data_IF_337850553897
#
_entry.id   IF_337850553897
#
_cell.length_a   1.000
_cell.length_b   1.000
_cell.length_c   1.000
_cell.angle_alpha   90.00
_cell.angle_beta   90.00
_cell.angle_gamma   90.00
#
_symmetry.space_group_name_H-M   'P 1'
#
loop_
_entity.id
_entity.type
_entity.pdbx_description
1 polymer ?
#
# COMPACT_ATOMS: atom_id res chain seq x y z
N UNK A 1 -12.39 26.00 -21.73
CA UNK A 1 -11.99 25.56 -20.11
C UNK A 1 -10.27 25.73 -20.56
N UNK A 2 -9.52 26.64 -20.53
CA UNK A 2 -8.49 26.88 -20.18
C UNK A 2 -7.78 26.37 -18.59
N UNK A 3 -7.26 25.71 -18.89
CA UNK A 3 -7.03 24.90 -17.23
C UNK A 3 -5.54 25.76 -17.11
N UNK A 4 -6.10 26.14 -15.57
CA UNK A 4 -5.11 27.77 -15.19
C UNK A 4 -3.60 26.76 -15.12
N UNK A 5 -2.81 27.02 -15.74
CA UNK A 5 -1.69 26.48 -15.63
C UNK A 5 -0.72 27.17 -14.30
N UNK A 6 -1.24 26.72 -12.95
CA UNK A 6 -0.72 26.84 -11.79
C UNK A 6 0.81 27.04 -12.05
N UNK A 7 1.50 28.35 -11.78
CA UNK A 7 3.37 28.09 -11.76
C UNK A 7 3.39 27.70 -10.56
N UNK A 8 4.54 26.73 -10.44
CA UNK A 8 4.86 26.02 -9.66
C UNK A 8 5.80 26.42 -8.23
N UNK A 9 6.11 28.05 -9.12
CA UNK A 9 6.54 29.15 -7.90
C UNK A 9 5.56 29.14 -7.13
N UNK A 10 3.75 29.49 -6.95
CA UNK A 10 2.96 29.83 -6.33
C UNK A 10 2.96 28.66 -5.37
N UNK A 11 2.76 27.15 -5.69
CA UNK A 11 3.04 25.58 -4.52
C UNK A 11 4.34 26.24 -3.68
N UNK A 12 5.23 26.51 -4.92
CA UNK A 12 6.90 25.96 -4.30
C UNK A 12 7.01 27.57 -2.86
N UNK A 13 6.51 28.70 -3.24
CA UNK A 13 6.69 29.44 -2.20
C UNK A 13 6.00 29.17 -1.06
N UNK A 14 5.12 28.59 -0.96
CA UNK A 14 4.60 28.30 0.10
C UNK A 14 4.99 26.83 0.82
N UNK A 15 5.51 25.78 0.30
CA UNK A 15 6.29 24.91 0.32
C UNK A 15 7.81 25.51 1.42
N UNK A 16 8.34 26.02 1.21
CA UNK A 16 9.79 26.83 1.82
C UNK A 16 10.98 25.70 0.65
N UNK A 17 11.73 26.30 0.89
CA UNK A 17 13.10 25.37 1.07
C UNK A 17 13.63 23.59 1.29
N UNK A 18 12.36 23.17 2.02
CA UNK A 18 11.86 22.03 2.27
C UNK A 18 11.74 20.99 1.43
N UNK A 19 11.23 21.41 0.35
CA UNK A 19 11.24 20.79 -1.24
C UNK A 19 11.70 21.17 -2.71
N UNK A 20 11.75 20.54 -3.27
CA UNK A 20 12.22 20.79 -4.67
C UNK A 20 10.88 20.42 -5.28
N UNK A 21 9.79 21.66 -5.98
CA UNK A 21 9.08 21.56 -6.86
C UNK A 21 8.84 21.19 -7.98
N UNK A 22 9.21 20.52 -8.65
CA UNK A 22 8.82 19.63 -9.56
C UNK A 22 7.98 19.63 -10.49
N UNK A 23 7.77 20.71 -11.49
CA UNK A 23 5.92 20.80 -12.71
C UNK A 23 6.31 19.66 -13.28
N UNK A 24 5.44 19.11 -13.50
CA UNK A 24 5.42 17.90 -14.41
C UNK A 24 4.21 18.36 -15.74
N UNK A 25 4.62 18.13 -16.91
CA UNK A 25 3.91 18.63 -18.24
C UNK A 25 3.23 17.13 -18.13
N UNK A 26 2.15 17.21 -18.61
CA UNK A 26 0.94 16.08 -18.59
C UNK A 26 0.96 15.33 -19.75
N UNK A 27 1.43 16.35 -20.66
CA UNK A 27 0.75 15.79 -22.26
C UNK A 27 2.57 15.30 -22.26
N UNK A 28 3.55 15.67 -22.25
CA UNK A 28 4.82 15.54 -22.28
C UNK A 28 5.03 14.70 -21.63
N UNK A 29 5.09 14.38 -20.60
CA UNK A 29 5.41 13.07 -19.44
C UNK A 29 4.05 12.26 -18.82
N UNK A 30 3.34 12.20 -19.63
CA UNK A 30 2.06 10.94 -19.52
C UNK A 30 2.79 9.86 -18.47
N UNK A 31 3.86 9.10 -19.02
CA UNK A 31 4.36 8.01 -18.57
C UNK A 31 4.49 8.35 -17.02
N UNK A 32 5.60 9.41 -16.91
CA UNK A 32 6.10 9.59 -15.48
C UNK A 32 4.53 10.49 -14.55
N UNK A 33 3.79 10.45 -14.94
CA UNK A 33 2.02 10.96 -14.21
C UNK A 33 1.56 9.78 -14.33
N UNK A 34 1.89 8.27 -14.91
CA UNK A 34 1.02 7.04 -14.96
C UNK A 34 1.64 6.20 -13.96
N UNK A 35 3.02 6.40 -13.91
CA UNK A 35 3.59 5.92 -13.05
C UNK A 35 3.30 6.65 -11.41
N UNK A 36 3.04 7.19 -11.42
CA UNK A 36 2.67 8.08 -10.16
C UNK A 36 1.11 7.63 -9.63
N UNK A 37 0.49 7.37 -10.62
CA UNK A 37 -0.92 7.14 -10.55
C UNK A 37 -1.79 8.43 -10.69
N UNK A 38 -1.43 9.48 -11.13
CA UNK A 38 -2.01 10.51 -11.20
C UNK A 38 -2.99 10.49 -12.34
N UNK A 39 -4.26 11.01 -12.27
CA UNK A 39 -5.45 10.70 -13.05
C UNK A 39 -6.97 12.13 -12.89
N UNK A 40 -5.96 12.98 -12.59
CA UNK A 40 -6.81 14.21 -12.73
C UNK A 40 -5.64 15.23 -12.57
N UNK A 41 -5.81 16.69 -12.96
CA UNK A 41 -5.35 18.05 -13.06
C UNK A 41 -5.75 19.25 -12.80
N UNK A 42 -5.50 19.87 -11.83
CA UNK A 42 -4.25 19.80 -10.83
C UNK A 42 -4.14 19.02 -9.87
N UNK A 43 -2.55 18.00 -9.55
CA UNK A 43 -2.59 17.15 -8.74
C UNK A 43 -0.95 17.48 -8.36
N UNK A 44 -1.14 17.28 -7.01
CA UNK A 44 0.27 17.31 -6.24
C UNK A 44 0.14 15.70 -5.62
N UNK A 45 2.05 15.66 -5.60
CA UNK A 45 2.36 14.18 -5.62
C UNK A 45 3.34 14.39 -4.36
N UNK A 46 3.33 14.20 -3.10
CA UNK A 46 4.76 14.16 -2.55
C UNK A 46 5.57 12.68 -2.77
N UNK A 47 6.79 13.18 -3.22
CA UNK A 47 7.87 11.83 -3.42
C UNK A 47 8.88 11.92 -2.51
N UNK A 48 8.99 10.66 -1.89
CA UNK A 48 10.45 10.49 -1.45
C UNK A 48 11.61 9.73 -2.65
N UNK A 49 12.68 11.37 -2.22
CA UNK A 49 13.63 11.29 -3.07
C UNK A 49 14.41 9.90 -3.42
N UNK A 50 14.74 9.14 -2.15
CA UNK A 50 15.72 7.88 -2.20
C UNK A 50 14.85 6.60 -2.61
N UNK A 51 13.84 7.00 -2.62
CA UNK A 51 13.05 5.64 -3.27
C UNK A 51 11.79 6.16 -4.63
N UNK A 52 12.05 7.31 -4.70
CA UNK A 52 11.18 7.57 -5.99
C UNK A 52 9.75 7.41 -6.20
N UNK A 53 9.41 6.96 -4.76
CA UNK A 53 7.66 6.49 -4.64
C UNK A 53 6.86 7.76 -4.13
N UNK A 54 5.91 7.68 -4.52
CA UNK A 54 4.97 8.92 -4.15
C UNK A 54 4.25 8.02 -2.52
N UNK A 55 4.40 8.82 -1.67
CA UNK A 55 3.85 8.83 -0.44
C UNK A 55 2.81 9.27 -0.24
N UNK A 56 1.65 10.04 -0.55
CA UNK A 56 0.75 10.07 -0.73
C UNK A 56 0.68 11.65 -2.00
N UNK A 57 -0.97 11.40 -2.32
CA UNK A 57 -1.65 12.44 -3.55
C UNK A 57 -2.44 13.44 -3.27
N UNK A 58 -2.40 14.00 -3.89
CA UNK A 58 -3.79 15.10 -3.41
C UNK A 58 -4.12 15.16 -5.30
N UNK A 59 -5.30 14.64 -5.08
CA UNK A 59 -6.57 14.86 -6.71
C UNK A 59 -6.90 15.92 -6.68
N UNK A 60 -6.86 16.79 -7.22
CA UNK A 60 -7.55 17.58 -7.80
C UNK A 60 -8.13 18.67 -6.72
N UNK A 61 -6.91 20.08 -6.44
CA UNK A 61 -7.22 21.13 -5.57
C UNK A 61 -7.91 22.19 -6.40
N UNK A 62 -8.88 23.14 -6.47
CA UNK A 62 -8.96 24.29 -7.28
C UNK A 62 -7.67 25.17 -6.20
N UNK A 63 -8.07 25.54 -5.28
CA UNK A 63 -7.25 26.78 -4.28
C UNK A 63 -5.73 26.01 -4.28
N UNK A 64 -4.87 27.05 -4.96
CA UNK A 64 -3.51 26.58 -4.99
C UNK A 64 -2.80 26.47 -3.40
N UNK A 65 -3.35 27.68 -2.76
CA UNK A 65 -3.28 27.73 -1.45
C UNK A 65 -3.95 26.67 -0.59
N UNK A 66 -4.90 25.93 -0.30
CA UNK A 66 -5.59 24.63 0.30
C UNK A 66 -4.45 23.24 -0.44
N UNK A 67 -3.93 23.61 -1.74
CA UNK A 67 -3.11 22.83 -1.97
C UNK A 67 -1.83 22.33 -1.39
N UNK A 68 -1.39 23.54 -1.38
CA UNK A 68 -0.05 23.77 -0.54
C UNK A 68 -0.06 23.23 0.54
N UNK A 69 -1.32 23.92 1.59
CA UNK A 69 -1.65 23.53 2.89
C UNK A 69 -1.54 22.02 3.02
N UNK A 70 -2.02 21.42 2.17
CA UNK A 70 -2.73 19.76 2.16
C UNK A 70 -0.85 19.19 2.08
N UNK A 71 -0.71 19.44 1.04
CA UNK A 71 1.05 18.74 0.49
C UNK A 71 1.66 19.51 1.65
N UNK A 72 1.61 20.17 2.48
CA UNK A 72 2.23 20.82 3.24
C UNK A 72 2.51 19.49 4.72
N UNK A 73 1.25 19.42 5.20
CA UNK A 73 0.40 18.72 6.12
C UNK A 73 0.95 17.04 6.13
N UNK A 74 1.09 17.01 4.79
CA UNK A 74 1.80 15.49 4.00
C UNK A 74 3.13 15.36 4.34
N UNK A 75 3.78 16.38 4.37
CA UNK A 75 5.43 16.75 4.41
C UNK A 75 5.45 16.33 5.97
N UNK A 76 4.97 17.04 6.66
CA UNK A 76 5.15 17.00 8.29
C UNK A 76 4.67 15.57 8.78
N UNK A 77 3.88 14.95 8.29
CA UNK A 77 3.31 13.45 8.48
C UNK A 77 4.45 12.27 8.17
N UNK A 78 5.21 12.77 6.90
CA UNK A 78 6.22 11.93 6.62
C UNK A 78 7.29 12.22 7.35
N UNK A 79 7.91 13.56 7.56
CA UNK A 79 8.96 13.64 8.52
C UNK A 79 8.80 13.30 10.24
N UNK A 80 7.36 12.90 10.44
CA UNK A 80 7.22 12.85 11.42
C UNK A 80 7.09 11.10 11.38
N UNK A 81 6.90 10.29 10.81
CA UNK A 81 7.33 8.80 10.38
C UNK A 81 8.87 8.29 10.12
N UNK A 82 9.49 9.45 9.50
CA UNK A 82 10.61 9.03 9.63
C UNK A 82 11.14 9.11 10.92
N UNK A 83 10.95 9.83 11.37
CA UNK A 83 11.55 10.37 12.67
C UNK A 83 11.48 8.79 14.10
N UNK A 84 9.74 8.65 13.48
CA UNK A 84 9.22 7.71 14.44
C UNK A 84 9.78 6.05 13.75
N UNK A 85 9.86 5.69 12.71
CA UNK A 85 11.37 4.47 11.86
C UNK A 85 12.11 4.39 12.58
N UNK A 86 13.29 6.24 12.39
CA UNK A 86 14.63 5.81 13.01
C UNK A 86 14.44 5.38 14.73
N UNK A 87 13.66 6.47 15.18
CA UNK A 87 13.30 5.86 16.81
C UNK A 87 12.77 4.41 16.89
N UNK A 88 12.12 3.41 16.07
CA UNK A 88 12.00 2.20 16.41
C UNK A 88 13.00 1.24 15.96
N UNK A 89 13.24 1.64 14.68
CA UNK A 89 14.24 0.66 13.76
C UNK A 89 15.82 0.64 14.50
N UNK A 90 16.08 1.48 15.66
CA UNK A 90 17.55 1.46 16.32
C UNK A 90 17.82 0.28 16.76
N UNK A 91 19.35 -0.17 16.92
CA UNK A 91 19.90 -1.40 17.29
C UNK A 91 19.19 -2.39 18.30
N UNK A 92 18.34 -1.81 18.93
CA UNK A 92 18.00 -2.32 20.36
C UNK A 92 16.83 -3.66 19.65
N UNK A 93 15.76 -3.30 18.31
CA UNK A 93 14.96 -3.57 18.11
C UNK A 93 14.85 -4.91 17.27
N UNK A 94 15.89 -5.39 17.14
CA UNK A 94 16.31 -6.89 16.57
C UNK A 94 16.29 -8.20 17.65
N UNK A 95 16.88 -7.58 18.97
CA UNK A 95 16.92 -8.52 20.06
C UNK A 95 15.36 -8.20 20.93
N UNK A 96 14.14 -7.44 20.52
CA UNK A 96 13.40 -7.27 21.04
C UNK A 96 12.43 -8.56 20.99
N UNK A 97 11.82 -8.64 22.30
CA UNK A 97 11.05 -10.01 22.11
C UNK A 97 9.21 -9.09 22.28
N UNK A 98 9.03 -7.87 22.06
CA UNK A 98 7.97 -6.93 21.94
C UNK A 98 7.08 -7.23 20.45
N UNK A 99 5.91 -8.23 20.27
CA UNK A 99 5.53 -7.96 19.32
C UNK A 99 4.79 -6.70 18.83
N UNK A 100 4.41 -5.79 19.79
CA UNK A 100 3.64 -4.35 19.39
C UNK A 100 4.99 -3.61 18.81
N UNK A 101 6.16 -3.62 19.60
CA UNK A 101 7.30 -3.10 19.02
C UNK A 101 7.35 -3.52 17.57
N UNK A 102 7.51 -4.75 16.96
CA UNK A 102 7.90 -5.05 15.57
C UNK A 102 6.87 -4.68 14.53
N UNK A 103 5.76 -4.41 15.21
CA UNK A 103 4.38 -4.54 14.35
C UNK A 103 4.42 -2.71 14.18
N UNK A 104 4.58 -1.70 14.92
CA UNK A 104 4.93 -0.71 15.23
C UNK A 104 6.09 -0.13 14.29
N UNK A 105 7.22 -0.67 14.25
CA UNK A 105 8.13 -0.59 13.45
C UNK A 105 7.88 -0.66 12.00
N UNK A 106 7.07 -1.78 11.71
CA UNK A 106 6.56 -2.04 10.50
C UNK A 106 5.72 -0.65 9.57
N UNK A 107 4.42 -0.74 10.20
CA UNK A 107 4.05 0.70 10.24
C UNK A 107 4.81 2.09 10.06
N UNK A 108 6.12 2.56 11.13
CA UNK A 108 6.81 3.48 10.46
C UNK A 108 7.50 3.12 9.51
N UNK A 109 8.06 2.29 9.51
CA UNK A 109 9.26 1.89 7.71
C UNK A 109 8.09 2.77 6.73
N UNK A 110 6.78 1.61 6.54
CA UNK A 110 5.92 1.77 5.65
C UNK A 110 5.07 3.17 5.29
N UNK A 111 5.35 4.04 6.97
CA UNK A 111 4.90 5.57 6.72
C UNK A 111 5.77 6.58 6.27
N UNK A 112 7.61 6.04 6.77
CA UNK A 112 8.72 6.72 6.16
C UNK A 112 9.25 6.40 4.72
N UNK A 113 9.19 4.80 4.49
CA UNK A 113 9.97 5.21 3.25
C UNK A 113 8.93 4.56 2.34
N UNK A 114 7.48 4.08 2.44
CA UNK A 114 6.98 2.88 1.43
C UNK A 114 8.12 1.70 1.55
N UNK A 115 9.13 1.41 1.62
CA UNK A 115 9.76 0.17 1.29
C UNK A 115 9.13 -1.18 2.38
N UNK A 116 8.13 -1.71 1.22
CA UNK A 116 7.46 -2.98 1.72
C UNK A 116 8.89 -4.04 2.01
N UNK A 117 9.82 -3.93 1.42
CA UNK A 117 10.67 -4.42 1.61
C UNK A 117 11.61 -4.87 2.94
N UNK A 118 11.81 -3.52 3.19
CA UNK A 118 12.01 -3.52 4.98
C UNK A 118 10.87 -3.53 6.24
N UNK A 119 9.84 -3.39 5.70
CA UNK A 119 8.60 -3.64 6.55
C UNK A 119 8.24 -4.79 7.17
N UNK A 120 8.38 -5.76 6.29
CA UNK A 120 8.17 -7.16 5.54
C UNK A 120 8.33 -8.21 7.39
N UNK A 121 10.12 -7.96 6.98
CA UNK A 121 10.66 -8.95 8.17
C UNK A 121 10.05 -8.15 9.54
N UNK A 122 10.07 -6.99 9.95
CA UNK A 122 8.87 -6.61 11.21
C UNK A 122 7.42 -7.20 11.07
N UNK A 123 6.68 -6.98 10.70
CA UNK A 123 5.47 -7.85 10.15
C UNK A 123 5.51 -9.59 10.67
N UNK A 124 7.07 -10.27 10.16
CA UNK A 124 6.95 -11.47 10.48
C UNK A 124 7.33 -11.62 11.49
N UNK A 125 8.21 -10.80 12.44
CA UNK A 125 8.80 -11.00 13.38
C UNK A 125 7.68 -10.24 14.66
N UNK A 126 6.99 -9.62 14.52
CA UNK A 126 5.47 -9.18 15.20
C UNK A 126 4.58 -10.13 14.98
N UNK A 127 4.33 -11.25 13.83
CA UNK A 127 3.14 -12.07 13.83
C UNK A 127 4.03 -13.57 14.44
N UNK A 128 5.46 -14.17 14.08
CA UNK A 128 6.20 -14.78 14.92
C UNK A 128 5.96 -14.94 16.81
N UNK A 129 5.86 -13.61 17.08
CA UNK A 129 5.56 -13.53 18.97
C UNK A 129 4.68 -13.38 19.36
N UNK A 130 3.66 -12.52 18.10
CA UNK A 130 1.99 -13.03 18.86
C UNK A 130 1.51 -13.42 17.37
N UNK A 131 1.03 -14.67 17.39
CA UNK A 131 0.69 -15.74 16.39
C UNK A 131 -1.03 -15.11 16.31
N UNK A 132 -1.58 -14.49 17.35
CA UNK A 132 -2.76 -14.56 17.59
C UNK A 132 -3.07 -12.61 17.27
N UNK A 133 -1.97 -12.15 16.84
CA UNK A 133 -2.37 -10.69 16.17
C UNK A 133 -2.60 -10.92 14.83
N UNK A 134 -4.29 -10.64 14.61
CA UNK A 134 -4.78 -10.75 13.60
C UNK A 134 -4.62 -9.17 12.78
N UNK A 135 -4.45 -7.93 13.81
CA UNK A 135 -4.27 -6.33 12.83
C UNK A 135 -2.78 -7.02 12.18
N UNK A 136 -1.63 -7.14 12.73
CA UNK A 136 -0.62 -7.70 12.42
C UNK A 136 -0.65 -8.43 10.85
N UNK A 137 -1.29 -9.60 11.24
CA UNK A 137 -1.71 -10.69 10.08
C UNK A 137 -2.31 -9.81 8.61
N UNK A 138 -3.21 -8.79 8.93
CA UNK A 138 -3.71 -8.16 8.08
C UNK A 138 -3.02 -7.30 7.38
N UNK A 139 -2.51 -6.38 8.02
CA UNK A 139 -1.41 -5.58 7.21
C UNK A 139 -0.23 -6.15 6.84
N UNK A 140 0.38 -7.30 7.20
CA UNK A 140 1.10 -7.89 6.44
C UNK A 140 0.66 -8.52 5.35
N UNK A 141 -0.63 -9.02 5.08
CA UNK A 141 -1.25 -9.97 3.57
C UNK A 141 -1.21 -9.04 2.85
N UNK A 142 -1.74 -7.61 2.93
CA UNK A 142 -1.83 -6.10 2.64
C UNK A 142 -0.77 -5.73 1.80
N UNK A 143 0.42 -5.34 2.93
CA UNK A 143 1.88 -5.17 2.13
C UNK A 143 2.70 -6.43 1.64
N UNK A 144 2.62 -7.57 2.02
CA UNK A 144 2.80 -8.47 1.20
C UNK A 144 2.51 -8.67 -0.42
N UNK A 145 1.00 -8.31 -0.74
CA UNK A 145 0.47 -7.74 -2.05
C UNK A 145 1.14 -6.72 -2.92
N UNK A 146 1.24 -5.96 -2.13
CA UNK A 146 1.44 -4.19 -2.09
C UNK A 146 3.38 -4.02 -2.73
N UNK A 147 4.09 -5.11 -1.93
CA UNK A 147 5.34 -5.88 -2.10
C UNK A 147 5.47 -6.55 -3.17
N UNK A 148 4.78 -7.56 -3.72
CA UNK A 148 4.76 -8.12 -4.87
C UNK A 148 4.10 -7.17 -6.02
N UNK A 149 3.03 -6.07 -6.05
CA UNK A 149 2.86 -5.56 -7.25
C UNK A 149 3.80 -4.39 -7.43
N UNK A 150 4.89 -3.71 -6.75
CA UNK A 150 5.31 -2.44 -6.38
C UNK A 150 6.77 -2.92 -6.45
N UNK A 151 7.62 -3.29 -5.52
CA UNK A 151 8.87 -3.35 -5.05
C UNK A 151 9.44 -4.58 -6.13
N UNK A 152 9.37 -5.90 -5.17
CA UNK A 152 10.64 -6.83 -5.45
C UNK A 152 10.33 -7.92 -5.17
N UNK A 153 9.33 -8.56 -5.67
CA UNK A 153 9.23 -10.10 -5.88
C UNK A 153 8.74 -10.46 -7.28
N UNK A 154 9.57 -10.83 -8.09
CA UNK A 154 8.70 -11.56 -9.10
C UNK A 154 8.38 -12.44 -8.72
N UNK A 155 9.24 -13.82 -7.86
CA UNK A 155 9.10 -14.28 -7.14
C UNK A 155 7.13 -14.58 -6.49
N UNK A 156 6.23 -14.66 -7.65
CA UNK A 156 5.35 -14.72 -7.23
C UNK A 156 5.04 -16.50 -6.68
N UNK A 157 5.75 -17.14 -6.64
CA UNK A 157 5.54 -18.24 -5.83
C UNK A 157 5.99 -18.37 -4.59
N UNK A 158 6.98 -17.51 -4.04
CA UNK A 158 7.22 -17.22 -2.58
C UNK A 158 5.71 -16.40 -1.85
N UNK A 159 5.35 -15.37 -2.94
CA UNK A 159 4.00 -14.49 -2.61
C UNK A 159 2.77 -15.50 -2.48
N UNK A 160 3.04 -16.37 -3.60
CA UNK A 160 1.82 -17.49 -3.30
C UNK A 160 1.81 -18.31 -2.24
N UNK A 161 2.89 -19.10 -2.05
CA UNK A 161 3.30 -19.84 -0.85
C UNK A 161 2.63 -19.46 0.65
N UNK A 162 3.67 -18.04 0.81
CA UNK A 162 3.30 -17.70 1.98
C UNK A 162 1.76 -16.96 1.93
N UNK A 163 1.16 -16.61 1.47
CA UNK A 163 -0.73 -16.11 1.48
C UNK A 163 -1.20 -17.68 1.30
N UNK A 164 -0.91 -18.47 0.58
CA UNK A 164 -1.29 -19.55 1.11
C UNK A 164 -1.32 -20.32 2.39
N UNK A 165 -0.25 -20.53 3.18
CA UNK A 165 -0.18 -20.78 3.92
C UNK A 165 -1.31 -19.98 5.28
N UNK A 166 -1.19 -18.77 5.26
CA UNK A 166 -1.84 -18.08 6.03
C UNK A 166 -3.56 -18.11 5.49
N UNK A 167 -3.83 -18.63 4.23
CA UNK A 167 -5.38 -19.15 4.19
C UNK A 167 -5.29 -20.21 4.78
N UNK A 168 -4.64 -21.63 4.91
CA UNK A 168 -4.72 -22.33 5.31
C UNK A 168 -5.06 -22.48 6.68
N UNK A 169 -4.27 -21.43 7.58
CA UNK A 169 -4.15 -20.96 9.19
C UNK A 169 -5.54 -20.61 9.24
N UNK A 170 -6.36 -19.88 8.42
CA UNK A 170 -7.23 -19.25 8.65
C UNK A 170 -9.02 -20.30 8.00
N UNK A 171 -8.62 -21.09 7.52
CA UNK A 171 -9.73 -22.21 7.77
C UNK A 171 -9.33 -23.25 8.62
N UNK A 172 -8.48 -23.40 9.10
CA UNK A 172 -7.96 -24.43 10.22
C UNK A 172 -8.84 -23.25 11.87
N UNK A 173 -9.35 -22.00 11.60
CA UNK A 173 -9.82 -21.01 12.52
C UNK A 173 -11.42 -21.24 12.71
N UNK A 174 -11.54 -21.41 13.64
CA UNK A 174 -13.03 -21.49 14.44
C UNK A 174 -13.50 -19.94 14.08
N UNK A 175 -12.73 -19.22 14.19
CA UNK A 175 -13.82 -17.45 13.93
C UNK A 175 -12.79 -17.19 12.82
N UNK A 176 -13.49 -17.23 11.61
CA UNK A 176 -12.75 -16.00 10.50
C UNK A 176 -12.73 -14.74 10.68
N UNK A 177 -11.75 -14.23 10.42
CA UNK A 177 -12.01 -12.23 10.26
C UNK A 177 -12.21 -12.32 9.28
N UNK A 178 -13.41 -11.82 8.46
CA UNK A 178 -13.44 -11.22 7.41
C UNK A 178 -12.91 -10.38 6.50
N UNK A 179 -12.24 -9.58 7.20
CA UNK A 179 -11.07 -8.62 6.55
C UNK A 179 -9.77 -8.88 6.00
N UNK A 180 -9.61 -9.68 7.41
CA UNK A 180 -8.22 -10.45 7.34
C UNK A 180 -8.36 -12.25 5.70
N UNK A 181 -9.66 -12.37 6.41
CA UNK A 181 -10.05 -13.30 5.02
C UNK A 181 -10.08 -12.81 3.59
N UNK A 182 -10.88 -11.87 3.41
CA UNK A 182 -10.94 -10.71 2.31
C UNK A 182 -9.30 -10.43 1.50
N UNK A 183 -8.61 -9.52 2.76
CA UNK A 183 -7.31 -9.49 2.02
C UNK A 183 -6.23 -10.65 1.36
N UNK A 184 -6.54 -11.46 2.25
CA UNK A 184 -5.81 -12.95 1.93
C UNK A 184 -6.24 -13.27 0.59
N UNK A 185 -7.34 -14.32 0.10
CA UNK A 185 -8.00 -14.33 -0.72
C UNK A 185 -7.71 -13.11 -2.01
N UNK A 186 -8.08 -12.36 -1.39
CA UNK A 186 -7.84 -11.38 -2.97
C UNK A 186 -6.32 -11.24 -2.97
N UNK A 187 -5.29 -11.06 -2.32
CA UNK A 187 -4.31 -11.10 -2.93
C UNK A 187 -3.58 -12.73 -3.65
N UNK A 188 -4.06 -13.48 -2.84
CA UNK A 188 -3.51 -14.88 -3.50
C UNK A 188 -4.11 -14.78 -4.56
N UNK A 189 -5.48 -14.53 -5.12
CA UNK A 189 -5.99 -14.54 -6.31
C UNK A 189 -5.31 -12.94 -7.50
N UNK A 190 -4.95 -12.47 -6.78
CA UNK A 190 -4.33 -11.52 -7.76
C UNK A 190 -2.62 -12.24 -7.73
N UNK A 191 -2.09 -12.60 -7.12
CA UNK A 191 -0.41 -13.56 -7.51
C UNK A 191 -0.95 -14.71 -8.15
N UNK A 192 -1.24 -15.43 -8.00
CA UNK A 192 -2.07 -16.88 -9.43
C UNK A 192 -2.66 -16.03 -10.97
N UNK A 193 -3.61 -15.23 -10.76
CA UNK A 193 -3.54 -14.16 -12.00
C UNK A 193 -2.42 -14.03 -12.65
N UNK A 194 -1.46 -13.46 -11.96
CA UNK A 194 -0.05 -12.98 -12.78
C UNK A 194 0.78 -13.96 -13.43
N UNK A 195 1.21 -14.99 -12.68
CA UNK A 195 1.47 -16.29 -12.50
C UNK A 195 1.06 -17.25 -13.77
N UNK A 196 -0.12 -16.46 -14.10
CA UNK A 196 -1.09 -17.36 -15.39
C UNK A 196 -1.74 -18.52 -14.99
N UNK A 197 -1.90 -18.54 -13.59
CA UNK A 197 -2.56 -20.09 -13.26
C UNK A 197 -4.14 -19.22 -13.25
N UNK A 198 -4.28 -18.92 -14.11
CA UNK A 198 -6.45 -18.27 -13.92
C UNK A 198 -7.31 -19.28 -13.50
N UNK A 199 -7.21 -20.38 -13.49
CA UNK A 199 -8.35 -21.17 -12.77
C UNK A 199 -8.03 -20.90 -11.28
N UNK A 200 -6.84 -20.99 -10.62
CA UNK A 200 -6.62 -21.66 -9.34
C UNK A 200 -7.30 -19.63 -9.14
N UNK A 201 -6.73 -18.37 -9.09
CA UNK A 201 -6.95 -17.04 -9.25
C UNK A 201 -8.66 -17.12 -9.65
N UNK A 202 -9.29 -17.50 -10.15
CA UNK A 202 -10.97 -17.35 -10.30
C UNK A 202 -11.97 -18.29 -9.73
N UNK A 203 -11.04 -19.52 -8.85
CA UNK A 203 -11.71 -20.26 -7.76
C UNK A 203 -11.32 -19.01 -6.65
N UNK A 204 -10.54 -18.77 -6.29
CA UNK A 204 -10.27 -18.14 -5.05
C UNK A 204 -11.27 -16.88 -5.72
N UNK A 205 -11.37 -16.14 -5.84
CA UNK A 205 -12.52 -14.67 -6.51
C UNK A 205 -13.81 -15.51 -6.04
N UNK A 206 -13.99 -16.20 -6.72
CA UNK A 206 -15.53 -17.08 -6.36
C UNK A 206 -15.52 -17.12 -4.84
N UNK A 207 -14.64 -18.12 -4.50
CA UNK A 207 -14.52 -18.28 -3.18
C UNK A 207 -14.76 -17.06 -1.87
N UNK A 208 -13.94 -15.81 -2.40
CA UNK A 208 -13.95 -14.52 -1.72
C UNK A 208 -15.23 -13.91 -1.75
N UNK A 209 -16.04 -14.44 -3.03
CA UNK A 209 -17.30 -13.64 -3.12
C UNK A 209 -18.32 -14.74 -2.15
N UNK A 210 -18.61 -15.75 -2.48
CA UNK A 210 -19.15 -16.77 -1.32
C UNK A 210 -19.02 -16.90 0.19
N UNK A 211 -17.28 -16.31 0.62
CA UNK A 211 -17.38 -16.83 2.13
C UNK A 211 -17.29 -15.17 2.64
N UNK A 212 -17.44 -14.19 2.06
CA UNK A 212 -17.20 -13.01 2.43
C UNK A 212 -19.02 -11.92 2.73
N UNK A 213 -19.09 -11.41 3.43
CA UNK A 213 -20.57 -10.67 3.76
C UNK A 213 -20.42 -9.27 3.24
N UNK A 214 -21.71 -9.03 2.66
CA UNK A 214 -21.79 -7.72 1.50
C UNK A 214 -21.30 -6.76 1.28
N UNK A 215 -20.94 -6.41 3.02
CA UNK A 215 -19.86 -5.21 3.00
C UNK A 215 -18.88 -4.99 2.73
N UNK A 216 -18.21 -6.66 3.01
CA UNK A 216 -16.59 -6.50 2.80
C UNK A 216 -16.75 -6.92 1.52
N UNK A 217 -17.53 -7.18 0.70
CA UNK A 217 -17.20 -7.38 -0.62
C UNK A 217 -17.15 -5.89 -1.27
N UNK A 218 -17.81 -5.41 -1.04
CA UNK A 218 -17.93 -3.93 -1.79
C UNK A 218 -16.52 -3.23 -2.04
N UNK A 219 -15.45 -3.77 -0.27
CA UNK A 219 -14.00 -3.16 -0.63
C UNK A 219 -13.23 -3.57 -1.69
N UNK A 220 -13.89 -4.85 -2.15
CA UNK A 220 -12.62 -5.35 -3.14
C UNK A 220 -13.29 -5.16 -4.56
N UNK A 221 -14.30 -4.35 -4.70
CA UNK A 221 -15.00 -4.13 -6.31
C UNK A 221 -14.94 -5.25 -7.06
N UNK A 222 -15.83 -6.30 -6.76
CA UNK A 222 -15.79 -7.36 -7.20
C UNK A 222 -17.59 -7.83 -7.25
N UNK A 223 -17.74 -6.75 -8.55
CA UNK A 223 -18.99 -7.09 -9.20
C UNK A 223 -18.90 -8.19 -10.03
N UNK A 224 -19.92 -9.03 -9.90
CA UNK A 224 -20.10 -10.09 -11.05
C UNK A 224 -19.91 -10.10 -12.74
N UNK A 225 -19.45 -8.48 -12.95
CA UNK A 225 -18.39 -8.33 -14.16
C UNK A 225 -17.22 -8.81 -14.23
N UNK A 226 -16.23 -9.23 -13.36
CA UNK A 226 -15.59 -9.35 -13.01
C UNK A 226 -15.01 -11.06 -13.29
N UNK A 227 -16.16 -11.92 -12.52
CA UNK A 227 -16.46 -13.52 -12.95
C UNK A 227 -17.07 -13.57 -14.27
N UNK A 228 -18.24 -13.01 -14.45
CA UNK A 228 -18.15 -13.06 -16.03
C UNK A 228 -17.65 -12.91 -17.38
N UNK A 229 -16.73 -12.20 -16.81
CA UNK A 229 -15.46 -12.19 -17.89
C UNK A 229 -14.58 -13.71 -18.50
N UNK A 230 -14.74 -14.80 -17.04
CA UNK A 230 -13.73 -15.59 -16.73
C UNK A 230 -14.63 -17.32 -17.00
N UNK A 231 -16.01 -16.69 -17.36
CA UNK A 231 -17.04 -18.04 -17.99
C UNK A 231 -17.25 -18.20 -19.44
#
# INVERSE_FOLDING_TARGET
MEAAAYSTETVGNVLNERTIPVGLDFEEEEEIADSLGVRAIPAGVVVNPASGRAFDRVEYEEDPEALARRLSGMLDRYAAAQVEAERLTGESLAASEDALLHYRAAEAIIAAAGSYAEALPHYDAAIHLDPENRTGKRDWARFRLAGYRYEMDKDGARASGELGALLADLDAAAVKDPDLLGETLFGLAVVELHRRETAKGVALLKRLVAELPEHARAKYCIENKILERFE
#
